data_IF_810479601807
#
_entry.id   IF_810479601807
#
_cell.length_a   1.000
_cell.length_b   1.000
_cell.length_c   1.000
_cell.angle_alpha   90.00
_cell.angle_beta   90.00
_cell.angle_gamma   90.00
#
_symmetry.space_group_name_H-M   'P 1'
#
loop_
_entity.id
_entity.type
_entity.pdbx_description
1 polymer ?
#
# COMPACT_ATOMS: atom_id res chain seq x y z
N UNK A 1 6.02 10.07 -23.43
CA UNK A 1 4.51 9.43 -23.60
C UNK A 1 3.96 8.49 -22.63
N UNK A 2 4.39 7.31 -22.41
CA UNK A 2 4.38 6.06 -21.07
C UNK A 2 4.11 7.00 -20.09
N UNK A 3 4.71 7.90 -19.45
CA UNK A 3 4.09 9.00 -18.07
C UNK A 3 3.31 9.61 -17.86
N UNK A 4 2.76 10.18 -18.91
CA UNK A 4 1.59 10.50 -18.87
C UNK A 4 0.36 10.01 -18.95
N UNK A 5 0.24 8.82 -19.67
CA UNK A 5 -0.44 7.92 -20.05
C UNK A 5 -0.71 7.31 -18.30
N UNK A 6 0.26 6.53 -17.87
CA UNK A 6 0.33 6.23 -15.98
C UNK A 6 -0.43 7.16 -15.42
N UNK A 7 -0.22 8.58 -15.52
CA UNK A 7 -0.56 9.59 -14.59
C UNK A 7 -2.35 9.55 -14.59
N UNK A 8 -2.44 9.57 -15.89
CA UNK A 8 -3.97 10.15 -16.68
C UNK A 8 -4.61 9.03 -16.12
N UNK A 9 -4.35 7.65 -16.20
CA UNK A 9 -4.37 6.24 -15.73
C UNK A 9 -5.40 5.97 -14.48
N UNK A 10 -4.07 6.92 -13.42
CA UNK A 10 -4.27 7.13 -11.59
C UNK A 10 -5.24 7.94 -11.31
N UNK A 11 -5.59 9.05 -11.83
CA UNK A 11 -6.27 9.80 -11.66
C UNK A 11 -7.45 9.42 -11.99
N UNK A 12 -7.80 9.03 -13.74
CA UNK A 12 -9.12 8.34 -13.78
C UNK A 12 -9.43 7.29 -12.97
N UNK A 13 -8.62 5.96 -12.60
CA UNK A 13 -9.35 5.12 -11.81
C UNK A 13 -9.62 5.62 -10.40
N UNK A 14 -9.26 6.53 -9.95
CA UNK A 14 -9.96 7.75 -8.59
C UNK A 14 -10.87 8.10 -8.77
N UNK A 15 -10.89 8.90 -9.86
CA UNK A 15 -12.46 9.52 -10.58
C UNK A 15 -13.43 8.60 -11.47
N UNK A 16 -13.10 7.36 -11.39
CA UNK A 16 -13.87 6.39 -11.64
C UNK A 16 -14.83 5.78 -10.37
N UNK A 17 -13.78 5.34 -9.47
CA UNK A 17 -14.28 5.20 -8.01
C UNK A 17 -14.83 6.07 -7.45
N UNK A 18 -14.91 7.30 -7.55
CA UNK A 18 -15.90 8.13 -7.05
C UNK A 18 -16.79 8.82 -7.73
N UNK A 19 -17.17 8.35 -9.12
CA UNK A 19 -18.26 8.34 -10.12
C UNK A 19 -18.83 7.51 -10.62
N UNK A 20 -18.51 6.11 -10.06
CA UNK A 20 -19.11 4.83 -10.77
C UNK A 20 -20.16 4.74 -9.12
N UNK A 21 -21.65 4.93 -9.18
CA UNK A 21 -22.46 4.60 -8.17
C UNK A 21 -22.25 2.62 -8.40
N UNK A 22 -21.78 2.34 -9.28
CA UNK A 22 -21.25 0.56 -9.20
C UNK A 22 -20.73 0.28 -8.41
N UNK A 23 -21.27 -1.19 -7.51
CA UNK A 23 -19.80 -1.58 -6.38
C UNK A 23 -19.21 -1.94 -7.22
N UNK A 24 -18.06 -1.91 -6.41
CA UNK A 24 -16.60 -2.95 -6.78
C UNK A 24 -16.94 -4.18 -6.74
N UNK A 25 -17.55 -4.85 -7.69
CA UNK A 25 -17.13 -6.51 -7.15
C UNK A 25 -16.16 -7.10 -7.01
N UNK A 26 -16.50 -7.75 -5.80
CA UNK A 26 -16.16 -8.94 -4.85
C UNK A 26 -15.91 -9.80 -5.06
N UNK A 27 -14.99 -10.83 -4.45
CA UNK A 27 -15.38 -12.20 -4.46
C UNK A 27 -14.19 -12.71 -3.60
N UNK A 28 -14.18 -14.06 -2.89
CA UNK A 28 -13.58 -14.31 -2.25
C UNK A 28 -12.23 -14.59 -2.58
N UNK A 29 -11.36 -14.07 -1.82
CA UNK A 29 -9.63 -13.67 -2.50
C UNK A 29 -8.82 -14.34 -1.74
N UNK A 30 -7.56 -14.83 -1.66
CA UNK A 30 -6.76 -15.47 -0.98
C UNK A 30 -5.81 -14.42 -1.28
N UNK A 31 -5.74 -13.78 0.30
CA UNK A 31 -4.68 -12.41 0.87
C UNK A 31 -3.17 -13.11 0.84
N UNK A 32 -2.23 -14.31 0.98
CA UNK A 32 -1.32 -14.29 0.88
C UNK A 32 -0.88 -14.22 -0.84
N UNK A 33 -1.64 -15.02 -1.94
CA UNK A 33 -1.54 -15.16 -3.03
C UNK A 33 -1.23 -13.30 -3.45
N UNK A 34 -2.49 -12.57 -3.24
CA UNK A 34 -2.13 -11.12 -3.78
C UNK A 34 -0.82 -10.15 -3.19
N UNK A 35 0.16 -10.85 -2.10
CA UNK A 35 0.69 -10.43 -1.23
C UNK A 35 1.79 -10.72 -1.84
N UNK A 36 2.19 -11.90 -2.57
CA UNK A 36 2.94 -12.75 -3.78
C UNK A 36 3.00 -11.99 -5.02
N UNK A 37 1.86 -11.56 -5.56
CA UNK A 37 1.59 -10.92 -6.38
C UNK A 37 2.13 -9.47 -6.26
N UNK A 38 1.90 -8.76 -5.75
CA UNK A 38 2.87 -7.34 -5.49
C UNK A 38 3.82 -7.61 -4.92
N UNK A 39 4.80 -8.44 -4.44
CA UNK A 39 5.89 -8.38 -4.33
C UNK A 39 6.56 -8.75 -5.30
N UNK A 40 6.17 -9.69 -6.54
CA UNK A 40 6.91 -9.96 -7.42
C UNK A 40 7.11 -8.64 -8.38
N UNK A 41 6.05 -7.63 -8.47
CA UNK A 41 6.13 -6.89 -8.91
C UNK A 41 7.16 -5.32 -8.49
N UNK A 42 8.05 -5.90 -7.42
CA UNK A 42 8.58 -4.81 -7.09
C UNK A 42 10.70 -4.95 -7.25
N UNK A 43 10.86 -6.61 -7.24
CA UNK A 43 11.31 -7.49 -6.75
C UNK A 43 12.65 -6.63 -7.90
N UNK A 44 12.62 -6.31 -9.35
CA UNK A 44 13.23 -6.02 -9.96
C UNK A 44 13.78 -4.61 -9.71
N UNK A 45 12.83 -3.65 -9.08
CA UNK A 45 13.01 -2.31 -8.78
C UNK A 45 14.02 -2.65 -7.23
N UNK A 46 13.60 -2.80 -6.50
CA UNK A 46 14.49 -3.29 -5.11
C UNK A 46 16.15 -4.28 -5.72
N UNK A 47 16.64 -4.88 -6.34
CA UNK A 47 17.55 -5.06 -6.86
C UNK A 47 18.26 -4.15 -7.45
N UNK A 48 17.85 -3.85 -8.15
CA UNK A 48 18.49 -2.12 -8.51
C UNK A 48 19.19 -1.65 -7.67
N UNK A 49 18.21 -1.46 -6.54
CA UNK A 49 18.26 -0.60 -5.51
C UNK A 49 19.91 -1.41 -4.26
N UNK A 50 20.04 -2.23 -4.60
CA UNK A 50 20.67 -3.77 -3.69
C UNK A 50 19.50 -3.64 -2.06
N UNK A 51 18.53 -3.76 -2.24
CA UNK A 51 17.62 -3.37 -1.32
C UNK A 51 17.23 -5.31 -0.48
N UNK A 52 16.69 -5.08 0.19
CA UNK A 52 16.76 -6.59 1.01
C UNK A 52 14.37 -6.00 1.18
N UNK A 53 13.56 -7.43 0.78
CA UNK A 53 12.87 -7.73 1.62
C UNK A 53 12.24 -9.09 1.61
N UNK A 54 12.07 -8.75 3.34
CA UNK A 54 11.31 -10.29 3.93
C UNK A 54 9.70 -9.87 4.37
N UNK A 55 9.57 -11.27 3.84
CA UNK A 55 7.91 -11.98 4.37
C UNK A 55 7.85 -12.89 5.24
N UNK A 56 6.69 -12.93 6.62
CA UNK A 56 6.69 -13.42 7.24
C UNK A 56 5.33 -13.84 6.87
N UNK A 57 4.76 -14.30 6.44
CA UNK A 57 3.05 -14.91 5.86
C UNK A 57 2.57 -15.52 7.21
N UNK A 58 2.30 -15.15 7.92
CA UNK A 58 1.87 -15.87 9.90
C UNK A 58 0.40 -16.51 9.72
N UNK A 59 -0.40 -15.42 8.64
CA UNK A 59 -1.52 -15.46 9.08
C UNK A 59 -2.65 -16.25 8.66
N UNK A 60 -3.38 -17.47 9.19
CA UNK A 60 -3.45 -18.87 9.14
C UNK A 60 -5.20 -18.79 8.25
N UNK A 61 -5.79 -17.61 8.76
CA UNK A 61 -7.20 -17.29 8.00
C UNK A 61 -6.50 -15.83 6.92
N UNK A 62 -6.67 -17.04 5.43
CA UNK A 62 -6.43 -15.59 4.07
C UNK A 62 -7.19 -15.43 3.29
N UNK A 63 -8.70 -15.95 3.79
CA UNK A 63 -9.62 -15.41 2.54
C UNK A 63 -10.33 -14.49 3.16
N UNK A 64 -10.49 -13.14 2.37
CA UNK A 64 -11.74 -12.56 2.85
C UNK A 64 -12.29 -11.81 1.28
N UNK A 65 -13.37 -11.20 1.26
CA UNK A 65 -14.29 -10.77 0.31
C UNK A 65 -13.90 -9.35 -0.13
N UNK A 66 -13.01 -10.07 -1.35
CA UNK A 66 -12.29 -9.01 -2.19
C UNK A 66 -12.29 -8.55 -3.63
N UNK A 67 -11.99 -7.34 -4.16
CA UNK A 67 -11.64 -7.16 -5.43
C UNK A 67 -9.66 -7.44 -5.60
N UNK A 68 -9.55 -8.80 -6.17
CA UNK A 68 -8.20 -9.58 -6.23
C UNK A 68 -7.20 -7.56 -6.71
N UNK A 69 -7.71 -7.49 -8.26
CA UNK A 69 -6.61 -6.40 -8.48
C UNK A 69 -6.30 -5.11 -8.05
N UNK A 70 -7.79 -4.52 -7.50
CA UNK A 70 -7.71 -3.42 -6.61
C UNK A 70 -6.32 -3.52 -5.07
N UNK A 71 -6.45 -4.79 -4.30
CA UNK A 71 -5.95 -5.18 -3.59
C UNK A 71 -4.30 -5.54 -3.76
N UNK A 72 -4.41 -6.05 -4.80
CA UNK A 72 -2.68 -5.90 -5.39
C UNK A 72 -2.15 -4.86 -5.38
N UNK A 73 -3.03 -3.75 -6.12
CA UNK A 73 -2.41 -2.39 -6.40
C UNK A 73 -2.61 -1.50 -4.93
N UNK A 74 -3.29 -1.48 -3.49
CA UNK A 74 -2.73 -1.39 -2.86
C UNK A 74 -1.79 -1.57 -2.09
N UNK A 75 -1.04 -2.90 -2.14
CA UNK A 75 0.08 -3.86 -1.42
C UNK A 75 1.25 -3.10 -2.72
N UNK A 76 0.81 -3.29 -3.83
CA UNK A 76 1.99 -2.70 -5.01
C UNK A 76 2.55 -1.12 -4.26
N UNK A 77 1.45 0.12 -4.16
CA UNK A 77 1.76 0.95 -3.76
C UNK A 77 2.22 0.88 -2.41
N UNK A 78 1.94 0.38 -1.52
CA UNK A 78 3.22 0.56 -0.19
C UNK A 78 3.95 0.24 0.00
N UNK A 79 4.15 -1.19 -0.98
CA UNK A 79 5.61 -1.29 -1.20
C UNK A 79 6.58 -0.43 -2.24
N UNK A 80 6.03 0.25 -3.48
CA UNK A 80 6.67 0.96 -4.27
C UNK A 80 7.11 2.25 -3.49
N UNK A 81 6.42 2.78 -2.44
CA UNK A 81 6.52 3.82 -1.46
C UNK A 81 7.64 3.69 -0.66
N UNK A 82 7.47 2.07 0.10
CA UNK A 82 8.77 1.81 0.99
C UNK A 82 9.84 2.23 0.07
N UNK A 83 10.10 1.98 -1.26
CA UNK A 83 11.58 1.49 -1.75
C UNK A 83 11.71 3.23 -2.60
N UNK A 84 10.79 3.74 -2.77
CA UNK A 84 11.07 5.28 -3.62
C UNK A 84 11.34 6.30 -2.21
N UNK A 85 10.85 6.13 -1.21
CA UNK A 85 11.21 6.83 0.15
C UNK A 85 12.09 6.89 0.96
N UNK A 86 13.31 5.73 0.25
CA UNK A 86 14.04 5.39 0.99
C UNK A 86 15.84 6.05 0.62
N UNK A 87 16.15 6.69 1.04
CA UNK A 87 17.85 7.48 0.22
C UNK A 87 18.90 6.36 0.92
N UNK A 88 18.86 5.36 1.46
CA UNK A 88 19.28 4.24 1.90
C UNK A 88 19.11 3.36 0.97
N UNK A 89 19.68 1.68 1.15
CA UNK A 89 19.67 0.80 0.79
C UNK A 89 18.33 0.58 1.56
N UNK A 90 17.41 -0.17 0.90
CA UNK A 90 15.80 -0.06 1.13
C UNK A 90 15.26 -1.75 1.99
N UNK A 91 15.29 -1.54 2.74
CA UNK A 91 14.73 -2.59 3.85
C UNK A 91 13.28 -2.87 3.90
N UNK A 92 13.12 -4.23 3.50
CA UNK A 92 11.24 -3.81 3.48
C UNK A 92 11.10 -5.33 4.17
N UNK A 93 9.57 -5.09 5.31
CA UNK A 93 9.56 -6.66 5.87
C UNK A 93 7.70 -6.35 5.86
N UNK A 94 7.32 -7.29 5.71
CA UNK A 94 5.66 -7.70 5.14
C UNK A 94 5.47 -9.15 6.06
N UNK A 95 4.79 -8.33 7.02
CA UNK A 95 3.89 -9.30 8.19
C UNK A 95 2.60 -9.60 8.11
N UNK A 96 2.28 -10.78 7.92
CA UNK A 96 0.96 -10.88 7.64
C UNK A 96 0.61 -11.57 9.37
N UNK A 97 -0.76 -11.98 10.12
CA UNK A 97 -1.18 -12.29 11.01
C UNK A 97 -2.82 -12.17 11.63
N UNK A 98 -3.25 -12.89 11.89
CA UNK A 98 -5.11 -13.14 12.44
C UNK A 98 -5.30 -11.88 13.95
N UNK A 99 -6.33 -10.99 13.78
CA UNK A 99 -6.74 -10.95 15.31
C UNK A 99 -7.96 -10.01 14.93
N UNK A 100 -8.82 -11.02 16.22
CA UNK A 100 -10.34 -10.17 16.21
C UNK A 100 -10.54 -10.56 15.20
N UNK A 101 -10.67 -12.19 14.51
CA UNK A 101 -11.63 -12.56 12.79
C UNK A 101 -11.31 -11.40 11.77
N UNK A 102 -9.91 -10.71 11.93
CA UNK A 102 -9.47 -9.88 10.72
C UNK A 102 -8.29 -10.45 10.16
N UNK A 103 -7.94 -10.15 8.75
CA UNK A 103 -6.58 -10.76 8.15
C UNK A 103 -5.69 -9.16 8.66
N UNK A 104 -4.13 -9.15 8.92
CA UNK A 104 -3.96 -8.07 9.03
C UNK A 104 -2.29 -8.04 8.36
N UNK A 105 -2.57 -7.14 7.81
CA UNK A 105 -0.72 -7.01 6.82
C UNK A 105 0.09 -5.48 7.71
N UNK A 106 1.42 -5.90 8.24
CA UNK A 106 2.49 -4.68 8.50
C UNK A 106 3.33 -4.96 7.13
N UNK A 107 3.60 -3.63 7.08
CA UNK A 107 4.09 -3.17 5.63
C UNK A 107 5.34 -2.41 6.34
N UNK A 108 6.74 -2.53 6.59
CA UNK A 108 7.54 -1.91 7.59
C UNK A 108 9.01 -1.09 6.71
N UNK A 109 9.35 -0.47 6.74
CA UNK A 109 10.39 0.36 5.40
C UNK A 109 11.56 0.98 6.58
N UNK A 110 12.56 1.12 6.29
CA UNK A 110 13.48 2.13 6.56
C UNK A 110 13.47 3.00 6.19
N UNK A 111 12.94 4.13 5.22
CA UNK A 111 12.84 4.84 4.37
C UNK A 111 12.94 6.43 5.37
N UNK A 112 12.69 7.41 4.91
CA UNK A 112 12.73 9.17 5.48
C UNK A 112 11.82 8.85 6.49
N UNK A 113 10.59 8.62 6.66
CA UNK A 113 9.81 8.53 7.48
C UNK A 113 8.97 9.95 7.65
N UNK A 114 7.80 10.07 8.36
CA UNK A 114 7.40 11.07 8.23
C UNK A 114 7.00 11.94 9.73
N UNK A 115 6.83 13.46 9.50
CA UNK A 115 7.11 13.70 10.88
C UNK A 115 4.74 13.82 11.34
N UNK A 116 4.66 14.24 12.33
CA UNK A 116 3.70 14.35 12.70
C UNK A 116 2.45 15.18 12.03
N UNK A 117 3.29 16.20 11.66
CA UNK A 117 1.95 17.13 10.48
C UNK A 117 1.63 16.29 9.12
N UNK A 118 2.74 15.72 8.80
CA UNK A 118 2.89 14.87 7.23
C UNK A 118 1.60 13.83 7.61
N UNK A 119 1.81 12.74 8.54
CA UNK A 119 0.97 11.66 8.77
C UNK A 119 -0.40 12.23 8.57
N UNK A 120 -1.12 13.32 9.24
CA UNK A 120 -2.38 13.53 9.37
C UNK A 120 -3.03 13.98 8.02
N UNK A 121 -1.80 14.24 6.81
CA UNK A 121 -2.29 14.18 5.52
C UNK A 121 -2.12 13.57 4.61
N UNK A 122 -1.23 12.15 5.05
CA UNK A 122 -1.07 11.81 3.99
C UNK A 122 -1.66 10.75 2.80
N UNK A 123 -2.80 10.79 3.71
CA UNK A 123 -3.84 10.48 2.76
C UNK A 123 -4.60 11.24 2.05
N UNK A 124 -4.99 12.77 2.00
CA UNK A 124 -4.95 13.50 1.50
C UNK A 124 -4.80 13.42 -0.15
N UNK A 125 -5.70 13.40 -0.97
CA UNK A 125 -5.42 13.60 -2.32
C UNK A 125 -4.25 14.54 -2.60
N UNK A 126 -3.35 14.59 -3.92
CA UNK A 126 -2.17 15.52 -4.21
C UNK A 126 -1.72 15.78 -2.89
N UNK A 127 -1.45 15.29 -1.68
CA UNK A 127 -0.63 15.23 -0.69
C UNK A 127 0.52 14.81 -0.91
N UNK A 128 1.98 15.14 -0.52
CA UNK A 128 3.07 15.18 -0.38
C UNK A 128 4.16 15.61 0.69
N UNK A 129 4.53 15.06 1.45
CA UNK A 129 5.24 15.18 2.30
C UNK A 129 6.74 16.24 1.93
N UNK A 130 6.88 17.18 2.24
CA UNK A 130 7.82 18.05 1.75
C UNK A 130 9.35 17.36 2.38
N UNK A 131 9.56 16.53 1.76
CA UNK A 131 10.83 16.06 1.74
C UNK A 131 12.06 17.12 1.46
N UNK A 132 12.92 17.42 1.81
CA UNK A 132 14.09 18.65 1.40
C UNK A 132 14.59 18.27 0.01
N UNK A 133 15.80 18.26 -0.39
CA UNK A 133 16.16 17.54 -1.80
C UNK A 133 16.05 16.54 -2.78
N UNK A 134 14.64 15.82 -2.28
CA UNK A 134 14.08 14.73 -2.98
C UNK A 134 13.27 15.63 -4.17
N UNK A 135 14.03 16.43 -4.75
CA UNK A 135 13.07 17.03 -5.32
C UNK A 135 12.44 16.10 -6.79
N UNK A 136 13.14 14.51 -6.70
CA UNK A 136 12.98 13.85 -8.02
C UNK A 136 12.39 12.89 -7.43
N UNK A 137 11.52 12.34 -6.46
CA UNK A 137 10.51 11.46 -6.27
C UNK A 137 9.79 11.51 -6.92
N UNK A 138 9.47 10.92 -7.93
CA UNK A 138 8.43 11.07 -9.23
C UNK A 138 7.11 10.60 -8.41
N UNK A 139 5.99 11.23 -8.26
CA UNK A 139 4.40 10.90 -8.16
C UNK A 139 3.70 12.19 -7.90
N UNK A 140 2.49 11.64 -7.92
CA UNK A 140 1.07 12.44 -7.98
C UNK A 140 0.10 12.66 -6.37
N UNK A 141 0.77 12.34 -5.36
CA UNK A 141 0.46 12.24 -4.05
C UNK A 141 -1.43 11.42 -4.18
N UNK A 142 -1.53 10.85 -5.10
CA UNK A 142 -2.76 10.35 -5.50
C UNK A 142 -2.51 8.18 -4.87
N UNK A 143 -1.28 8.13 -4.26
CA UNK A 143 -1.72 6.20 -4.63
C UNK A 143 -1.58 6.07 -2.52
N UNK A 144 -1.69 7.09 -2.05
CA UNK A 144 -2.15 6.60 -0.61
C UNK A 144 -3.65 7.02 -0.17
N UNK A 145 -4.07 7.76 -1.28
CA UNK A 145 -5.34 8.35 -1.37
C UNK A 145 -6.37 7.19 -1.66
N UNK A 146 -5.56 6.69 -2.95
CA UNK A 146 -6.15 5.60 -3.50
C UNK A 146 -6.48 4.26 -2.54
N UNK A 147 -5.43 3.94 -1.67
CA UNK A 147 -5.15 2.77 -0.84
C UNK A 147 -6.05 3.08 0.47
N UNK A 148 -5.94 3.98 0.97
CA UNK A 148 -7.05 4.64 1.89
C UNK A 148 -8.81 4.32 1.54
N UNK A 149 -8.97 4.65 0.28
CA UNK A 149 -10.39 4.85 -0.37
C UNK A 149 -10.71 3.06 -0.73
N UNK A 150 -9.62 1.87 -1.32
CA UNK A 150 -10.19 0.55 -1.61
C UNK A 150 -9.90 -0.58 -0.14
N UNK A 151 -9.25 0.13 0.56
CA UNK A 151 -9.37 0.14 2.20
C UNK A 151 -10.79 0.00 2.53
N UNK A 152 -11.09 1.50 2.91
CA UNK A 152 -12.25 1.70 3.39
C UNK A 152 -13.70 0.95 2.43
N UNK A 153 -13.41 0.94 1.31
CA UNK A 153 -14.86 -0.29 0.13
C UNK A 153 -14.56 -0.90 0.94
N UNK A 154 -13.28 -2.14 1.24
CA UNK A 154 -13.42 -3.62 1.97
C UNK A 154 -13.77 -3.50 3.30
N UNK A 155 -13.96 -2.43 3.82
CA UNK A 155 -14.84 -2.52 5.60
C UNK A 155 -13.38 -2.61 6.71
N UNK A 156 -12.04 -2.12 5.64
CA UNK A 156 -10.95 -2.05 6.44
C UNK A 156 -10.64 -1.26 6.76
N UNK A 157 -9.54 -1.34 7.92
CA UNK A 157 -9.14 0.47 8.36
C UNK A 157 -7.33 -0.32 7.76
N UNK A 158 -6.59 1.43 7.63
CA UNK A 158 -5.37 1.31 7.47
C UNK A 158 -4.85 2.22 8.67
N UNK A 159 -3.62 2.32 9.05
CA UNK A 159 -3.03 2.43 10.33
C UNK A 159 -1.24 2.80 9.88
N UNK A 160 -1.03 4.12 10.10
CA UNK A 160 0.08 3.95 9.96
C UNK A 160 1.03 4.81 11.45
N UNK A 161 2.25 4.15 11.40
CA UNK A 161 3.53 4.52 12.27
C UNK A 161 4.58 4.96 11.94
N UNK A 162 4.97 6.23 12.07
CA UNK A 162 6.24 6.81 11.59
C UNK A 162 7.33 7.72 12.25
N UNK A 163 8.22 7.45 11.95
CA UNK A 163 9.07 8.75 12.61
C UNK A 163 10.30 9.12 11.71
N UNK A 164 10.26 10.24 11.69
CA UNK A 164 11.45 11.06 11.05
C UNK A 164 12.74 10.42 10.42
N UNK A 165 13.47 10.17 10.16
CA UNK A 165 14.77 9.73 9.76
C UNK A 165 14.87 7.82 10.23
N UNK A 166 13.54 7.20 10.69
CA UNK A 166 13.38 5.80 11.27
C UNK A 166 12.65 5.25 10.32
N UNK A 167 11.81 5.88 9.34
CA UNK A 167 10.91 4.98 8.38
C UNK A 167 9.52 4.96 8.65
N UNK A 168 9.14 3.84 8.06
CA UNK A 168 7.28 4.17 8.57
C UNK A 168 6.88 2.31 8.29
N UNK A 169 5.60 2.42 9.03
CA UNK A 169 5.27 0.91 9.34
C UNK A 169 3.71 1.23 8.68
N UNK A 170 3.03 0.92 7.62
CA UNK A 170 1.04 0.82 7.32
C UNK A 170 0.95 -0.72 7.88
N UNK A 171 -0.07 -0.41 8.65
CA UNK A 171 -0.81 -1.84 9.20
C UNK A 171 -2.15 -1.72 7.93
N UNK A 172 -2.58 -2.68 7.94
CA UNK A 172 -3.91 -2.99 7.12
C UNK A 172 -4.44 -3.91 7.58
N UNK A 173 -5.54 -3.49 8.39
CA UNK A 173 -6.97 -4.99 8.54
C UNK A 173 -7.89 -4.93 7.77
N UNK A 174 -8.28 -6.21 7.57
CA UNK A 174 -9.71 -6.42 6.77
C UNK A 174 -10.60 -7.69 7.24
N UNK A 175 -11.69 -7.28 7.30
CA UNK A 175 -12.56 -8.66 8.07
C UNK A 175 -12.22 -9.80 7.30
N UNK A 176 -11.71 -10.97 7.64
CA UNK A 176 -11.54 -12.17 7.16
C UNK A 176 -13.47 -12.37 6.89
N UNK A 177 -13.75 -13.36 5.69
CA UNK A 177 -14.80 -14.04 5.71
C UNK A 177 -15.38 -15.54 7.28
N UNK A 178 -16.49 -14.87 7.59
CA UNK A 178 -17.01 -16.35 8.01
C UNK A 178 -17.10 -17.36 7.26
N UNK A 179 -16.47 -18.66 7.33
CA UNK A 179 -16.68 -19.61 7.07
C UNK A 179 -17.38 -20.30 7.80
N UNK A 180 -19.13 -20.57 7.67
CA UNK A 180 -19.97 -21.12 8.32
C UNK A 180 -19.71 -22.85 8.25
#
# INVERSE_FOLDING_TARGET
NSRMLSQVENVLRISQLERSNQPIQKTIVDTHKIIVDAVSHIQLILKDKSGDLKMHLNAKQTLISGNKSHLTNVVINLLDNAVKYCDQIPKVMVDTFNEDNSFIIKIKDNGIGMTSVEQKRIFDKFFRAASGDIHNVKGHGLGLAYVKKIIDIHKGEIKLKSKKDFGTTFTIRIPNINIE
#
